data_IF_404618217277
#
_entry.id   IF_404618217277
#
_cell.length_a   1.000
_cell.length_b   1.000
_cell.length_c   1.000
_cell.angle_alpha   90.00
_cell.angle_beta   90.00
_cell.angle_gamma   90.00
#
_symmetry.space_group_name_H-M   'P 1'
#
loop_
_entity.id
_entity.type
_entity.pdbx_description
1 polymer ?
#
# COMPACT_ATOMS: atom_id res chain seq x y z
N UNK A 1 23.42 13.73 -38.67
CA UNK A 1 22.18 13.59 -38.32
C UNK A 1 21.26 14.34 -37.62
N UNK A 2 20.39 15.56 -38.08
CA UNK A 2 19.74 16.42 -38.05
C UNK A 2 18.88 15.91 -36.66
N UNK A 3 18.77 16.47 -35.66
CA UNK A 3 17.54 16.04 -33.86
C UNK A 3 17.82 17.26 -33.43
N UNK A 4 16.31 17.32 -32.37
CA UNK A 4 16.64 17.94 -31.63
C UNK A 4 16.73 17.11 -30.40
N UNK A 5 18.09 18.04 -29.41
CA UNK A 5 18.22 17.82 -28.30
C UNK A 5 17.81 18.54 -26.81
N UNK A 6 16.80 19.41 -26.92
CA UNK A 6 16.06 20.32 -26.30
C UNK A 6 15.47 19.27 -25.56
N UNK A 7 15.54 18.65 -24.09
CA UNK A 7 14.66 17.97 -23.44
C UNK A 7 14.08 18.74 -22.42
N UNK A 8 13.74 20.03 -22.47
CA UNK A 8 13.11 20.86 -21.53
C UNK A 8 12.29 21.74 -22.35
N UNK A 9 12.28 21.45 -23.32
CA UNK A 9 11.18 22.28 -24.37
C UNK A 9 10.08 20.82 -25.14
N UNK A 10 9.31 20.94 -24.79
CA UNK A 10 7.83 20.21 -24.94
C UNK A 10 8.36 19.11 -24.86
N UNK A 11 7.77 18.39 -25.76
CA UNK A 11 7.84 16.53 -25.58
C UNK A 11 8.57 16.21 -26.95
N UNK A 12 9.16 14.60 -26.72
CA UNK A 12 9.99 13.73 -27.93
C UNK A 12 8.95 14.17 -29.14
N UNK A 13 7.43 13.63 -28.98
CA UNK A 13 6.81 13.66 -29.71
C UNK A 13 6.27 15.52 -30.61
N UNK A 14 6.16 16.24 -30.25
CA UNK A 14 6.29 17.51 -30.89
C UNK A 14 7.25 17.64 -31.36
N UNK A 15 8.34 17.80 -30.64
CA UNK A 15 9.74 17.95 -31.77
C UNK A 15 9.90 17.49 -32.59
N UNK A 16 9.70 15.98 -32.37
CA UNK A 16 9.84 15.46 -33.90
C UNK A 16 8.68 15.73 -35.59
N UNK A 17 7.55 15.80 -34.49
CA UNK A 17 6.67 16.20 -35.52
C UNK A 17 6.57 17.53 -36.05
N UNK A 18 7.01 18.32 -35.56
CA UNK A 18 7.60 19.76 -36.24
C UNK A 18 8.53 19.50 -37.20
N UNK A 19 9.61 19.09 -36.67
CA UNK A 19 10.69 18.95 -37.31
C UNK A 19 10.80 17.79 -38.76
N UNK A 20 9.76 17.03 -38.93
CA UNK A 20 9.27 15.91 -39.83
C UNK A 20 8.62 17.23 -40.91
N UNK A 21 7.25 17.86 -39.98
CA UNK A 21 6.47 19.11 -40.78
C UNK A 21 7.80 20.06 -41.07
N UNK A 22 8.61 20.80 -40.41
CA UNK A 22 9.23 21.35 -41.39
C UNK A 22 10.58 20.49 -42.59
N UNK A 23 10.86 19.21 -42.54
CA UNK A 23 11.52 18.96 -43.75
C UNK A 23 12.59 18.47 -43.03
N UNK A 24 13.01 19.09 -41.89
CA UNK A 24 14.70 18.78 -41.78
C UNK A 24 14.93 17.36 -41.27
N UNK A 25 13.78 16.52 -40.75
CA UNK A 25 13.55 15.02 -40.51
C UNK A 25 12.76 14.29 -41.56
N UNK A 26 13.75 13.80 -41.87
CA UNK A 26 13.41 13.31 -43.54
C UNK A 26 12.39 11.56 -43.46
N UNK A 27 13.11 11.00 -42.84
CA UNK A 27 12.69 9.76 -42.08
C UNK A 27 12.12 9.80 -40.90
N UNK A 28 10.74 9.22 -41.33
CA UNK A 28 10.05 8.83 -39.87
C UNK A 28 10.23 7.62 -38.83
N UNK A 29 10.73 8.49 -37.91
CA UNK A 29 11.10 7.44 -36.60
C UNK A 29 9.91 6.30 -36.43
N UNK A 30 10.35 4.34 -36.27
CA UNK A 30 9.43 3.73 -36.15
C UNK A 30 8.70 3.41 -35.05
N UNK A 31 8.86 4.47 -34.13
CA UNK A 31 8.14 4.24 -32.68
C UNK A 31 6.63 5.73 -33.06
N UNK A 32 6.94 6.60 -33.95
CA UNK A 32 6.42 7.73 -34.13
C UNK A 32 4.24 7.02 -34.37
N UNK A 33 4.65 6.29 -35.49
CA UNK A 33 2.72 5.98 -36.00
C UNK A 33 2.95 5.13 -34.31
N UNK A 34 2.95 4.39 -33.16
CA UNK A 34 2.81 3.73 -32.16
C UNK A 34 2.01 4.77 -31.44
N UNK A 35 3.30 5.88 -30.94
CA UNK A 35 2.71 7.08 -30.17
C UNK A 35 1.62 7.56 -30.64
N UNK A 36 1.34 7.50 -32.23
CA UNK A 36 0.01 8.73 -32.42
C UNK A 36 -1.05 7.94 -32.28
N UNK A 37 -1.11 6.77 -32.75
CA UNK A 37 -1.87 5.56 -32.57
C UNK A 37 -2.14 5.39 -31.01
N UNK A 38 -1.52 5.06 -30.46
CA UNK A 38 -1.90 4.99 -28.88
C UNK A 38 -0.82 5.98 -27.91
N UNK A 39 -1.74 7.29 -28.10
CA UNK A 39 -0.95 8.13 -27.17
C UNK A 39 -1.00 7.91 -25.81
N UNK A 40 0.15 8.13 -24.81
CA UNK A 40 0.40 8.29 -23.32
C UNK A 40 -1.01 9.10 -22.83
N UNK A 41 -1.65 8.72 -21.33
CA UNK A 41 -2.77 9.44 -20.90
C UNK A 41 -2.17 10.93 -20.74
N UNK A 42 -1.08 10.64 -19.99
CA UNK A 42 -0.21 12.17 -19.52
C UNK A 42 1.07 12.59 -21.10
N UNK A 43 1.04 13.40 -21.05
CA UNK A 43 2.18 13.64 -22.43
C UNK A 43 3.60 13.88 -21.49
N UNK A 44 5.15 14.03 -21.69
CA UNK A 44 6.14 13.24 -21.13
C UNK A 44 6.83 15.37 -21.49
N UNK A 45 6.12 15.46 -20.99
CA UNK A 45 6.70 16.99 -20.67
C UNK A 45 7.73 17.46 -19.40
N UNK A 46 8.90 17.37 -19.86
CA UNK A 46 9.75 18.27 -18.91
C UNK A 46 9.16 18.81 -17.44
N UNK A 47 9.00 18.67 -16.10
CA UNK A 47 9.01 19.58 -15.38
C UNK A 47 9.78 19.55 -14.01
N UNK A 48 9.90 20.63 -13.69
CA UNK A 48 11.26 21.24 -12.72
C UNK A 48 10.83 20.44 -11.42
N UNK A 49 11.00 19.82 -10.43
CA UNK A 49 10.71 19.56 -9.29
C UNK A 49 10.95 20.68 -8.14
N UNK A 50 9.38 21.15 -7.91
CA UNK A 50 9.76 22.40 -6.90
C UNK A 50 9.71 22.17 -5.21
N UNK A 51 10.32 22.54 -4.60
CA UNK A 51 9.93 22.31 -3.20
C UNK A 51 8.10 22.97 -2.64
N UNK A 52 7.91 22.50 -1.62
CA UNK A 52 6.56 23.06 -1.19
C UNK A 52 7.13 23.87 0.07
N UNK A 53 6.80 25.32 0.02
CA UNK A 53 6.89 26.37 1.30
C UNK A 53 5.61 26.69 1.90
N UNK A 54 5.65 27.02 3.03
CA UNK A 54 4.46 28.05 3.50
C UNK A 54 3.80 26.84 4.27
N UNK A 55 2.35 26.92 3.81
CA UNK A 55 1.07 25.82 4.30
C UNK A 55 1.03 25.35 3.12
N UNK A 56 1.87 25.18 2.05
CA UNK A 56 1.69 23.49 1.28
C UNK A 56 1.64 22.15 1.96
N UNK A 57 0.93 21.49 1.70
CA UNK A 57 0.79 20.19 2.39
C UNK A 57 0.79 19.31 1.16
N UNK A 58 1.45 18.03 1.51
CA UNK A 58 1.22 16.79 0.79
C UNK A 58 -0.36 16.65 0.22
N UNK A 59 -0.94 16.17 -0.82
CA UNK A 59 -2.64 15.86 -1.36
C UNK A 59 -2.22 14.29 -0.62
N UNK A 60 -1.67 13.28 -0.61
CA UNK A 60 -1.91 11.96 -0.37
C UNK A 60 -2.01 11.82 1.02
N UNK A 61 -3.31 11.16 1.36
CA UNK A 61 -3.84 10.77 2.44
C UNK A 61 -3.55 9.43 3.18
N UNK A 62 -3.37 9.37 5.10
CA UNK A 62 -3.00 8.28 5.35
C UNK A 62 -3.95 7.19 4.68
N UNK A 63 -3.94 5.82 4.74
CA UNK A 63 -4.37 4.62 4.35
C UNK A 63 -5.20 4.27 5.64
N UNK A 64 -6.07 4.35 6.48
CA UNK A 64 -6.03 3.22 7.45
C UNK A 64 -7.72 3.00 7.25
N UNK A 65 -8.22 1.85 8.00
CA UNK A 65 -8.69 0.71 8.00
C UNK A 65 -9.67 0.44 9.33
N UNK A 66 -11.00 0.64 9.29
CA UNK A 66 -11.88 0.12 11.08
C UNK A 66 -10.69 -1.16 11.56
N UNK A 67 -10.30 -2.12 10.75
CA UNK A 67 -9.63 -3.05 11.78
C UNK A 67 -8.38 -3.55 12.58
N UNK A 68 -7.79 -1.71 11.61
CA UNK A 68 -6.33 -1.27 12.23
C UNK A 68 -6.43 -0.79 13.91
N UNK A 69 -8.02 -0.52 14.16
CA UNK A 69 -7.68 -0.46 15.85
C UNK A 69 -7.92 -1.72 16.13
N UNK A 70 -8.50 -2.78 16.07
CA UNK A 70 -8.32 -4.03 15.75
C UNK A 70 -7.11 -4.55 16.45
N UNK A 71 -6.39 -4.93 14.87
CA UNK A 71 -4.76 -5.31 14.92
C UNK A 71 -3.93 -4.28 16.09
N UNK A 72 -4.17 -2.71 16.14
CA UNK A 72 -3.30 -2.13 16.92
C UNK A 72 -3.65 -2.53 18.57
N UNK A 73 -4.75 -2.68 18.78
CA UNK A 73 -5.32 -3.49 20.44
C UNK A 73 -4.40 -4.99 20.43
N UNK A 74 -4.60 -5.58 19.97
CA UNK A 74 -4.37 -7.51 19.59
C UNK A 74 -2.67 -7.25 19.55
N UNK A 75 -2.04 -6.70 18.63
CA UNK A 75 -0.41 -6.53 18.70
C UNK A 75 -0.02 -5.52 20.12
N UNK A 76 -0.88 -4.40 20.12
CA UNK A 76 -0.53 -4.32 21.82
C UNK A 76 -0.48 -5.30 23.41
N UNK A 77 -1.28 -5.93 23.66
CA UNK A 77 -1.76 -7.62 24.29
C UNK A 77 -0.71 -8.17 24.02
N UNK A 78 -1.03 -8.82 22.98
CA UNK A 78 0.13 -10.29 22.29
C UNK A 78 0.80 -9.98 21.78
N UNK A 79 1.46 -8.94 21.08
CA UNK A 79 2.40 -9.18 20.32
C UNK A 79 2.43 -9.64 18.86
N UNK A 80 3.60 -9.93 18.51
CA UNK A 80 3.65 -10.84 17.43
C UNK A 80 3.33 -11.91 17.61
N UNK A 81 2.82 -13.00 17.54
CA UNK A 81 2.33 -15.03 17.39
C UNK A 81 3.61 -14.96 17.09
N UNK A 82 3.28 -16.80 17.33
CA UNK A 82 4.61 -17.64 17.41
C UNK A 82 4.08 -17.85 15.54
N UNK A 83 3.24 -18.01 15.01
CA UNK A 83 3.03 -18.03 13.44
C UNK A 83 3.61 -17.18 13.08
N UNK A 84 4.74 -16.72 12.19
CA UNK A 84 5.50 -16.52 11.21
C UNK A 84 4.81 -15.87 9.77
N UNK A 85 4.85 -14.81 9.32
CA UNK A 85 3.91 -14.00 8.01
C UNK A 85 4.83 -14.95 7.03
N UNK A 86 3.95 -15.42 6.43
CA UNK A 86 4.44 -15.99 4.75
C UNK A 86 3.46 -14.66 3.59
N UNK A 87 4.89 -13.74 3.75
CA UNK A 87 4.61 -13.09 2.49
C UNK A 87 4.47 -13.16 0.79
N UNK A 88 4.66 -14.70 0.95
CA UNK A 88 4.56 -15.48 -0.67
C UNK A 88 3.37 -15.51 -1.26
N UNK A 89 2.40 -15.90 0.50
CA UNK A 89 1.10 -16.70 -0.25
C UNK A 89 0.36 -15.08 -0.07
N UNK A 90 -0.74 -15.03 -1.32
CA UNK A 90 -1.54 -14.00 -1.49
C UNK A 90 -2.72 -14.65 -0.45
N UNK A 91 -3.13 -15.45 -0.14
CA UNK A 91 -4.24 -15.92 0.82
C UNK A 91 -3.62 -15.99 2.40
N UNK A 92 -2.50 -15.66 2.63
CA UNK A 92 -1.71 -16.21 3.98
C UNK A 92 -3.00 -15.30 5.00
N UNK A 93 -3.86 -16.50 6.01
CA UNK A 93 -3.72 -15.48 7.25
C UNK A 93 -3.36 -15.96 7.93
N UNK A 94 -2.97 -14.75 9.04
CA UNK A 94 -1.96 -14.41 10.20
C UNK A 94 -2.76 -14.73 11.33
N UNK A 95 -2.44 -15.02 12.29
CA UNK A 95 -3.41 -14.98 13.93
C UNK A 95 -3.81 -13.72 14.15
N UNK A 96 -3.64 -12.80 13.82
CA UNK A 96 -4.36 -11.46 13.99
C UNK A 96 -5.10 -11.52 12.86
N UNK A 97 -5.06 -11.64 11.73
CA UNK A 97 -6.28 -11.36 10.71
C UNK A 97 -7.37 -12.70 10.70
N UNK A 98 -6.74 -13.75 11.78
CA UNK A 98 -7.80 -14.71 12.13
C UNK A 98 -9.02 -13.97 13.15
N UNK A 99 -8.33 -13.57 14.08
CA UNK A 99 -8.64 -12.48 15.04
C UNK A 99 -9.93 -11.10 14.95
N UNK A 100 -9.25 -10.74 14.06
CA UNK A 100 -9.88 -10.03 13.18
C UNK A 100 -11.09 -10.37 12.70
N UNK A 101 -10.96 -11.31 11.54
CA UNK A 101 -12.36 -11.78 11.49
C UNK A 101 -13.31 -12.42 12.40
N UNK A 102 -13.03 -13.11 13.36
CA UNK A 102 -13.79 -13.16 14.28
C UNK A 102 -14.44 -12.70 15.55
N UNK A 103 -13.68 -11.46 15.59
CA UNK A 103 -14.23 -10.16 16.04
C UNK A 103 -15.25 -9.35 15.11
N UNK A 104 -15.44 -9.11 14.05
CA UNK A 104 -16.37 -8.48 13.09
C UNK A 104 -17.50 -9.93 13.01
N UNK A 105 -17.02 -11.29 13.27
CA UNK A 105 -18.13 -12.00 13.07
C UNK A 105 -18.89 -12.31 14.64
N UNK A 106 -18.31 -11.69 15.65
CA UNK A 106 -19.11 -11.19 16.59
C UNK A 106 -20.19 -9.93 17.28
N UNK A 107 -19.16 -9.18 16.56
CA UNK A 107 -19.34 -7.55 16.38
C UNK A 107 -21.13 -7.21 15.90
N UNK A 108 -20.98 -8.40 14.44
CA UNK A 108 -22.05 -8.47 13.81
C UNK A 108 -23.71 -9.59 14.49
N UNK A 109 -23.34 -10.36 15.33
CA UNK A 109 -24.31 -10.91 15.94
C UNK A 109 -24.42 -9.94 17.74
N UNK A 110 -24.67 -8.53 17.83
CA UNK A 110 -24.67 -7.35 18.21
C UNK A 110 -24.14 -7.21 19.70
N UNK A 111 -23.00 -7.42 19.80
CA UNK A 111 -21.89 -7.59 20.78
C UNK A 111 -21.46 -6.12 20.49
N UNK A 112 -22.19 -5.33 21.13
CA UNK A 112 -21.63 -3.54 21.37
C UNK A 112 -20.17 -3.19 21.95
N UNK A 113 -19.67 -4.18 23.35
CA UNK A 113 -18.80 -3.68 24.25
C UNK A 113 -17.54 -4.07 23.56
N UNK A 114 -16.34 -3.38 23.61
CA UNK A 114 -15.11 -3.42 22.91
C UNK A 114 -14.31 -4.72 23.44
N UNK A 115 -14.80 -4.13 24.69
CA UNK A 115 -13.57 -4.52 25.99
C UNK A 115 -14.24 -6.64 25.52
N UNK A 116 -15.61 -6.42 26.06
CA UNK A 116 -16.10 -7.82 25.71
C UNK A 116 -15.78 -8.67 24.59
N UNK A 117 -16.22 -8.05 23.76
CA UNK A 117 -16.32 -8.94 22.44
C UNK A 117 -14.50 -9.16 22.15
N UNK A 118 -13.44 -8.88 22.54
CA UNK A 118 -12.42 -8.65 22.43
C UNK A 118 -11.89 -9.80 23.69
N UNK A 119 -12.49 -10.12 24.54
CA UNK A 119 -12.20 -10.78 25.48
C UNK A 119 -13.00 -12.59 25.09
N UNK A 120 -14.15 -12.40 24.13
CA UNK A 120 -15.04 -13.40 23.88
C UNK A 120 -14.30 -13.80 22.67
N UNK A 121 -13.65 -13.10 21.88
CA UNK A 121 -12.37 -13.44 20.37
C UNK A 121 -11.63 -14.27 20.68
N UNK A 122 -11.08 -13.84 21.82
CA UNK A 122 -9.88 -14.96 22.45
C UNK A 122 -10.41 -15.81 23.19
N UNK A 123 -11.08 -16.08 23.36
CA UNK A 123 -12.22 -17.29 23.84
C UNK A 123 -11.96 -18.14 22.94
N UNK A 124 -12.81 -17.85 21.86
CA UNK A 124 -13.36 -18.27 20.82
C UNK A 124 -11.99 -19.10 20.18
N UNK A 125 -10.88 -18.26 19.98
CA UNK A 125 -9.63 -18.54 19.14
C UNK A 125 -8.90 -19.65 19.84
N UNK A 126 -8.97 -19.09 21.67
CA UNK A 126 -8.09 -20.60 22.15
C UNK A 126 -9.25 -22.37 21.86
N UNK A 127 -10.09 -21.91 21.57
CA UNK A 127 -10.97 -23.00 21.41
C UNK A 127 -10.95 -23.53 19.89
N UNK A 128 -10.27 -23.00 19.37
CA UNK A 128 -9.92 -23.15 17.83
C UNK A 128 -8.29 -23.64 17.53
N UNK A 129 -7.70 -23.79 18.87
CA UNK A 129 -6.44 -24.46 19.27
C UNK A 129 -5.81 -23.30 18.62
N UNK A 130 -5.50 -21.64 18.87
CA UNK A 130 -5.04 -20.88 17.96
C UNK A 130 -3.58 -20.18 19.86
N UNK A 131 -2.53 -20.24 19.45
CA UNK A 131 -1.85 -20.24 20.50
C UNK A 131 -1.21 -18.37 20.85
N UNK A 132 -2.26 -17.96 21.78
CA UNK A 132 -2.40 -16.54 22.15
C UNK A 132 -1.96 -16.05 23.71
N UNK A 133 -0.43 -15.48 23.39
CA UNK A 133 0.43 -15.62 24.43
C UNK A 133 0.40 -13.38 24.89
N UNK A 134 -0.05 -13.45 26.26
CA UNK A 134 0.00 -12.37 26.25
C UNK A 134 1.00 -11.41 26.93
N UNK A 135 1.73 -10.12 26.47
CA UNK A 135 3.34 -9.52 26.65
C UNK A 135 3.25 -9.44 27.88
N UNK A 136 4.39 -9.77 28.73
CA UNK A 136 3.99 -9.30 29.70
C UNK A 136 4.33 -11.11 31.24
N UNK A 137 3.66 -11.96 30.91
CA UNK A 137 3.09 -12.73 31.70
C UNK A 137 4.89 -13.95 31.30
N UNK A 138 5.70 -13.50 30.61
CA UNK A 138 6.91 -14.14 30.15
C UNK A 138 8.26 -14.17 30.87
N UNK A 139 8.45 -13.88 32.95
CA UNK A 139 9.79 -13.22 33.00
C UNK A 139 9.27 -13.74 34.62
N UNK A 140 8.63 -15.10 34.53
CA UNK A 140 8.87 -15.74 36.21
C UNK A 140 10.33 -17.26 35.64
N UNK A 141 11.12 -16.44 35.80
CA UNK A 141 12.07 -18.15 35.54
C UNK A 141 12.15 -18.15 37.24
N UNK A 142 12.18 -19.00 38.45
CA UNK A 142 12.04 -19.67 39.03
C UNK A 142 13.45 -20.68 38.70
N UNK A 143 14.38 -19.53 39.39
CA UNK A 143 15.74 -20.27 39.67
C UNK A 143 15.77 -21.17 41.19
N UNK A 144 15.94 -22.55 41.23
CA UNK A 144 16.11 -23.06 42.26
C UNK A 144 17.30 -24.06 42.36
#
# INVERSE_FOLDING_TARGET
MAGSRLETIGTLFTRIRDLMRAGVLKEKPLWYDVYEAFPPLKEPVFRRPRQRYGKAKELVPEVLYQEDRIRAKYYSVYGSGPKTFDLFNPNFKSSCQRFVEKYIELQKKGETDEDKLFLETGKALLAEGVILRRKGEGATVKYY
#
